data_IF_740546528312
#
_entry.id   IF_740546528312
#
_cell.length_a   1.000
_cell.length_b   1.000
_cell.length_c   1.000
_cell.angle_alpha   90.00
_cell.angle_beta   90.00
_cell.angle_gamma   90.00
#
_symmetry.space_group_name_H-M   'P 1'
#
loop_
_entity.id
_entity.type
_entity.pdbx_description
1 polymer ?
#
# COMPACT_ATOMS: atom_id res chain seq x y z
N UNK A 1 30.31 -4.67 -2.08
CA UNK A 1 29.44 -4.47 -3.35
C UNK A 1 28.48 -3.81 -2.61
N UNK A 2 28.01 -2.83 -3.44
CA UNK A 2 27.15 -1.84 -3.12
C UNK A 2 26.06 -1.78 -4.53
N UNK A 3 24.65 -2.14 -4.41
CA UNK A 3 23.94 -2.70 -5.68
C UNK A 3 23.58 -1.69 -5.46
N UNK A 4 22.99 -1.10 -6.97
CA UNK A 4 22.23 -0.26 -7.96
C UNK A 4 22.00 1.09 -7.17
N UNK A 5 22.85 1.71 -6.98
CA UNK A 5 21.83 3.32 -6.97
C UNK A 5 22.20 3.80 -8.72
N UNK A 6 20.89 3.58 -9.11
CA UNK A 6 20.78 4.13 -10.30
C UNK A 6 19.87 5.14 -9.42
N UNK A 7 20.49 6.65 -10.12
CA UNK A 7 20.14 7.91 -9.95
C UNK A 7 18.66 7.97 -9.58
N UNK A 8 17.66 7.50 -8.59
CA UNK A 8 16.54 7.88 -8.51
C UNK A 8 16.60 8.73 -7.58
N UNK A 9 16.03 10.18 -8.06
CA UNK A 9 16.24 11.29 -7.39
C UNK A 9 15.33 11.24 -6.40
N UNK A 10 16.21 11.29 -5.05
CA UNK A 10 16.08 10.82 -3.67
C UNK A 10 14.75 11.51 -3.78
N UNK A 11 13.59 10.75 -2.83
CA UNK A 11 11.85 11.04 -2.62
C UNK A 11 12.16 12.10 -1.80
N UNK A 12 13.17 11.81 -1.05
CA UNK A 12 13.66 13.20 0.33
C UNK A 12 14.01 14.27 -0.79
N UNK A 13 14.00 14.60 -1.90
CA UNK A 13 14.36 15.86 -2.06
C UNK A 13 13.11 16.51 -2.92
N UNK A 14 11.84 15.69 -2.50
CA UNK A 14 10.88 16.63 -3.29
C UNK A 14 10.40 17.44 -1.75
N UNK A 15 9.67 18.46 -1.74
CA UNK A 15 9.77 19.12 -1.21
C UNK A 15 8.58 18.64 0.02
N UNK A 16 7.47 18.61 -0.25
CA UNK A 16 6.17 17.68 0.19
C UNK A 16 6.89 16.42 1.21
N UNK A 17 7.57 15.76 0.43
CA UNK A 17 7.86 14.51 1.25
C UNK A 17 9.04 15.32 2.72
N UNK A 18 9.73 16.23 2.79
CA UNK A 18 10.49 16.62 3.42
C UNK A 18 9.49 17.45 4.54
N UNK A 19 8.50 18.06 4.32
CA UNK A 19 7.59 18.81 5.21
C UNK A 19 6.44 17.83 6.05
N UNK A 20 6.59 17.05 5.38
CA UNK A 20 5.89 15.53 6.27
C UNK A 20 6.31 14.08 6.33
N UNK A 21 7.29 14.28 7.11
CA UNK A 21 8.17 12.89 7.44
C UNK A 21 7.35 11.75 8.08
N UNK A 22 6.32 12.46 8.79
CA UNK A 22 5.58 11.40 9.33
C UNK A 22 4.77 10.64 8.93
N UNK A 23 4.26 11.42 7.36
CA UNK A 23 3.35 10.79 6.44
C UNK A 23 3.72 10.29 5.19
N UNK A 24 5.27 9.94 4.80
CA UNK A 24 5.61 9.03 4.20
C UNK A 24 7.38 8.53 4.73
N UNK A 25 6.67 8.20 5.52
CA UNK A 25 8.06 6.79 6.24
C UNK A 25 8.10 6.06 5.25
N UNK A 26 9.63 5.71 5.37
CA UNK A 26 10.27 4.48 4.94
C UNK A 26 9.76 3.49 4.48
N UNK A 27 8.88 3.04 5.97
CA UNK A 27 8.81 1.50 6.53
C UNK A 27 6.82 2.30 6.20
N UNK A 28 5.91 1.34 5.95
CA UNK A 28 4.72 1.39 5.92
C UNK A 28 4.14 1.11 7.96
N UNK A 29 3.56 2.13 8.03
CA UNK A 29 2.99 1.48 9.92
C UNK A 29 2.30 1.01 10.63
N UNK A 30 2.09 -0.13 9.33
CA UNK A 30 0.82 -1.50 9.24
C UNK A 30 -0.74 -1.10 9.33
N UNK A 31 -1.97 -1.49 10.14
CA UNK A 31 -2.94 -1.57 9.61
C UNK A 31 -3.31 0.16 10.60
N UNK A 32 -4.38 0.71 9.43
CA UNK A 32 -4.28 1.92 10.48
C UNK A 32 -5.36 2.23 11.59
N UNK A 33 -5.50 2.88 11.96
CA UNK A 33 -6.33 3.08 13.74
C UNK A 33 -7.93 2.78 13.15
N UNK A 34 -8.70 2.39 13.83
CA UNK A 34 -9.65 1.86 13.55
C UNK A 34 -10.78 3.45 13.60
N UNK A 35 -11.00 3.26 12.76
CA UNK A 35 -11.92 4.49 12.40
C UNK A 35 -13.31 4.09 12.43
N UNK A 36 -13.92 5.30 13.06
CA UNK A 36 -15.25 5.36 13.46
C UNK A 36 -16.32 5.05 12.46
N UNK A 37 -16.56 5.18 11.04
CA UNK A 37 -16.84 5.25 10.30
C UNK A 37 -16.39 3.82 9.55
N UNK A 38 -17.44 2.79 9.50
CA UNK A 38 -17.35 1.52 8.76
C UNK A 38 -17.26 1.91 7.21
N UNK A 39 -16.29 0.99 6.63
CA UNK A 39 -16.21 1.39 4.78
C UNK A 39 -17.69 0.10 4.73
N UNK A 40 -18.46 1.00 3.99
CA UNK A 40 -19.55 0.26 3.06
C UNK A 40 -18.99 -0.15 1.58
N UNK A 41 -19.33 -1.33 1.30
CA UNK A 41 -19.42 -1.74 -0.87
C UNK A 41 -20.64 -1.53 -0.59
N UNK A 42 -21.29 -0.41 -1.87
CA UNK A 42 -22.29 -0.96 -2.19
C UNK A 42 -21.97 -1.47 -3.68
N UNK A 43 -22.80 -2.40 -3.66
CA UNK A 43 -22.79 -3.23 -5.30
C UNK A 43 -23.94 -3.15 -5.84
N UNK A 44 -23.59 -3.12 -7.34
CA UNK A 44 -24.63 -2.97 -8.25
C UNK A 44 -26.06 -3.70 -8.20
N UNK A 45 -27.12 -3.55 -7.91
CA UNK A 45 -28.24 -4.69 -7.75
C UNK A 45 -27.79 -5.44 -9.07
N UNK A 46 -27.99 -7.07 -8.88
CA UNK A 46 -27.74 -8.07 -9.38
C UNK A 46 -26.15 -9.01 -9.30
N UNK A 47 -25.35 -7.86 -8.79
CA UNK A 47 -23.82 -7.81 -8.77
C UNK A 47 -23.82 -9.46 -7.79
N UNK A 48 -23.35 -10.77 -8.43
CA UNK A 48 -22.93 -11.98 -7.33
C UNK A 48 -22.04 -11.98 -6.92
N UNK A 49 -21.76 -12.56 -5.99
CA UNK A 49 -20.27 -12.65 -5.86
C UNK A 49 -18.81 -13.75 -6.45
N UNK A 50 -17.88 -13.54 -6.36
CA UNK A 50 -17.11 -13.70 -7.33
C UNK A 50 -16.20 -14.48 -6.13
N UNK A 51 -15.90 -16.23 -6.25
CA UNK A 51 -15.24 -17.11 -5.90
C UNK A 51 -14.12 -17.49 -7.04
N UNK A 52 -12.66 -17.49 -6.94
CA UNK A 52 -11.38 -17.88 -7.31
C UNK A 52 -10.54 -19.27 -6.69
N UNK A 53 -10.41 -19.97 -7.24
CA UNK A 53 -9.18 -20.47 -6.90
C UNK A 53 -7.85 -20.05 -6.69
N UNK A 54 -7.62 -20.06 -4.87
CA UNK A 54 -5.93 -19.66 -4.88
C UNK A 54 -5.04 -19.93 -6.13
N UNK A 55 -3.86 -19.14 -6.65
CA UNK A 55 -2.79 -19.88 -6.83
C UNK A 55 -1.82 -20.65 -6.54
N UNK A 56 -1.45 -21.98 -6.88
CA UNK A 56 -0.05 -22.54 -6.45
C UNK A 56 0.84 -21.61 -6.01
N UNK A 57 1.07 -21.65 -4.86
CA UNK A 57 2.67 -20.84 -4.66
C UNK A 57 3.33 -22.18 -4.43
N UNK A 58 4.91 -21.72 -4.72
CA UNK A 58 6.34 -23.14 -5.16
C UNK A 58 5.90 -23.24 -3.49
N UNK A 59 6.32 -25.11 -3.55
CA UNK A 59 7.15 -25.01 -1.93
C UNK A 59 8.22 -23.97 -1.80
N UNK A 60 8.31 -24.60 -0.19
CA UNK A 60 9.39 -23.56 0.34
C UNK A 60 10.71 -24.22 0.00
#
# INVERSE_FOLDING_TARGET
EAEGKSEKKRLENVPIVRDFPEVFPEDLPGLPPTRQVVFQIDLIPGTAPVARTPYRLAPP
#
